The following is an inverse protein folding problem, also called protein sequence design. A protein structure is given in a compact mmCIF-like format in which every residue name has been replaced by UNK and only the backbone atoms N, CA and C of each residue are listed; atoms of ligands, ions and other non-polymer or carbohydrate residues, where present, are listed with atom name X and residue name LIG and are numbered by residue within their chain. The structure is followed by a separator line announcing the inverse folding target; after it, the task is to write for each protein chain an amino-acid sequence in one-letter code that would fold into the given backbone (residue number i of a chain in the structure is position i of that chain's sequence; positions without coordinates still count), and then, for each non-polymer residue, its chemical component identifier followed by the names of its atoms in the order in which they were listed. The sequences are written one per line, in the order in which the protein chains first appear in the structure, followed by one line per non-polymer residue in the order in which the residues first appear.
data_IF_264153756135
#
_entry.id   IF_264153756135
#
_cell.length_a   1.000
_cell.length_b   1.000
_cell.length_c   1.000
_cell.angle_alpha   90.00
_cell.angle_beta   90.00
_cell.angle_gamma   90.00
#
_symmetry.space_group_name_H-M   'P 1'
#
loop_
_entity.id
_entity.type
_entity.pdbx_description
1 polymer ?
#
# COMPACT_ATOMS: atom_id res chain seq x y z
N UNK A 1 8.93 6.65 5.27
CA UNK A 1 9.81 5.82 4.40
C UNK A 1 10.76 5.58 4.43
N UNK A 2 11.75 4.45 4.96
CA UNK A 2 12.52 3.95 5.26
C UNK A 2 13.52 2.78 4.76
N UNK A 3 14.58 3.08 3.71
CA UNK A 3 15.03 1.89 3.13
C UNK A 3 16.58 1.55 3.78
N UNK A 4 17.25 0.05 3.43
CA UNK A 4 18.21 0.45 4.42
C UNK A 4 18.75 -1.04 3.10
N UNK A 5 20.27 -0.65 2.92
CA UNK A 5 21.05 -1.62 2.22
C UNK A 5 21.98 -2.75 3.41
N UNK A 6 21.61 -4.15 3.34
CA UNK A 6 22.62 -4.77 3.94
C UNK A 6 24.32 -5.04 3.47
N UNK A 7 25.36 -5.68 4.05
CA UNK A 7 26.44 -6.15 4.25
C UNK A 7 26.40 -6.97 2.78
N UNK A 8 25.28 -7.47 2.35
CA UNK A 8 24.93 -8.45 0.92
C UNK A 8 24.38 -7.77 -0.37
N UNK A 9 24.50 -6.01 0.27
CA UNK A 9 23.63 -5.41 -1.09
C UNK A 9 21.88 -5.21 -1.44
N UNK A 10 21.41 -6.21 -0.40
CA UNK A 10 20.36 -6.24 -0.67
C UNK A 10 19.29 -5.55 0.22
N UNK A 11 18.37 -5.42 -0.75
CA UNK A 11 17.85 -3.84 0.28
C UNK A 11 16.30 -4.24 0.86
N UNK A 12 16.14 -3.56 1.93
CA UNK A 12 14.33 -3.56 2.62
C UNK A 12 13.91 -2.03 2.35
N UNK A 13 12.66 -2.25 2.00
CA UNK A 13 11.66 -0.81 1.98
C UNK A 13 10.41 -0.67 2.53
N UNK A 14 9.94 0.10 3.97
CA UNK A 14 9.05 0.29 4.59
C UNK A 14 8.36 1.48 5.15
N UNK A 15 7.19 1.80 4.89
CA UNK A 15 6.78 2.65 5.18
C UNK A 15 5.62 2.77 6.35
N UNK A 16 5.58 3.70 7.27
CA UNK A 16 4.38 3.47 8.55
C UNK A 16 4.14 5.42 8.39
N UNK A 17 2.80 5.62 8.18
CA UNK A 17 2.30 6.94 8.19
C UNK A 17 1.87 7.14 10.05
N UNK A 18 2.62 8.41 10.35
CA UNK A 18 2.16 8.69 11.78
C UNK A 18 1.55 10.23 12.27
N UNK A 19 0.56 10.38 12.58
CA UNK A 19 0.28 12.07 12.94
C UNK A 19 1.41 12.52 13.61
N UNK A 20 1.60 13.45 13.48
CA UNK A 20 2.88 14.52 13.70
C UNK A 20 3.17 15.05 15.51
N UNK A 21 1.38 14.75 16.00
CA UNK A 21 1.16 15.03 17.84
C UNK A 21 0.65 13.50 18.47
N UNK A 22 1.01 12.78 17.20
CA UNK A 22 0.87 10.96 17.81
C UNK A 22 -0.29 11.12 17.82
N UNK A 23 -1.92 11.24 17.76
CA UNK A 23 -2.93 11.12 17.39
C UNK A 23 -3.73 11.60 16.41
N UNK A 24 -4.49 10.31 15.57
CA UNK A 24 -5.59 10.63 14.83
C UNK A 24 -6.17 10.96 14.64
N UNK A 25 -6.66 12.10 14.01
CA UNK A 25 -8.33 12.86 13.95
C UNK A 25 -9.01 11.77 13.49
N UNK A 26 -10.50 11.97 13.58
CA UNK A 26 -11.61 10.77 13.21
C UNK A 26 -10.99 10.55 11.29
N UNK A 27 -11.16 11.57 10.43
CA UNK A 27 -10.75 11.68 9.16
C UNK A 27 -9.45 10.78 8.72
N UNK A 28 -8.49 11.18 9.38
CA UNK A 28 -6.73 10.88 9.29
C UNK A 28 -6.96 9.31 9.40
N UNK A 29 -8.03 9.11 10.80
CA UNK A 29 -7.95 7.21 10.85
C UNK A 29 -8.66 6.42 10.29
N UNK A 30 -10.29 7.27 9.42
CA UNK A 30 -10.85 6.62 8.26
C UNK A 30 -9.98 6.31 7.10
N UNK A 31 -9.43 7.05 6.86
CA UNK A 31 -8.01 7.17 5.30
C UNK A 31 -7.57 5.83 5.98
N UNK A 32 -6.78 5.67 6.87
CA UNK A 32 -5.57 5.01 7.21
C UNK A 32 -6.12 3.83 7.62
N UNK A 33 -7.51 3.37 8.11
CA UNK A 33 -8.10 1.99 7.97
C UNK A 33 -7.95 1.79 6.68
N UNK A 34 -8.80 2.50 5.38
CA UNK A 34 -8.89 2.24 4.13
C UNK A 34 -7.79 1.68 3.56
N UNK A 35 -6.84 1.86 3.47
CA UNK A 35 -5.29 1.98 3.44
C UNK A 35 -4.51 0.71 4.08
N UNK A 36 -4.93 0.23 5.42
CA UNK A 36 -4.62 -0.69 5.63
C UNK A 36 -5.38 -2.32 5.09
N UNK A 37 -6.71 -1.87 5.00
CA UNK A 37 -7.83 -3.27 4.73
C UNK A 37 -7.53 -3.42 3.17
N UNK A 38 -6.76 -2.06 2.37
CA UNK A 38 -6.10 -2.37 0.87
C UNK A 38 -5.03 -3.52 1.47
N UNK A 39 -3.99 -2.98 2.19
CA UNK A 39 -2.67 -3.71 2.43
C UNK A 39 -3.33 -5.19 2.53
N UNK A 40 -4.21 -5.25 3.47
CA UNK A 40 -4.71 -6.68 4.17
C UNK A 40 -5.33 -7.62 2.68
N UNK A 41 -6.09 -6.88 2.02
CA UNK A 41 -6.70 -7.36 0.65
C UNK A 41 -5.39 -8.14 -0.38
N UNK A 42 -4.34 -7.11 -0.42
CA UNK A 42 -2.85 -7.49 -1.17
C UNK A 42 -2.39 -8.99 -0.26
N UNK A 43 -1.85 -8.83 0.55
CA UNK A 43 -1.44 -9.76 1.61
C UNK A 43 -2.35 -11.15 1.55
N UNK A 44 -3.76 -11.03 1.53
CA UNK A 44 -4.29 -12.18 1.27
C UNK A 44 -4.07 -12.91 -0.10
N UNK A 45 -3.94 -12.55 -1.40
CA UNK A 45 -3.86 -12.53 -2.45
C UNK A 45 -1.87 -12.78 -2.86
N UNK A 46 -1.82 -12.62 -2.07
CA UNK A 46 -0.25 -12.53 -2.47
C UNK A 46 0.64 -13.75 -2.14
N UNK A 47 0.35 -15.21 -2.88
CA UNK A 47 0.67 -16.48 -2.54
C UNK A 47 1.11 -17.16 -3.77
N UNK A 48 1.55 -17.90 -4.05
CA UNK A 48 2.35 -18.86 -5.17
C UNK A 48 1.51 -19.10 -5.96
N UNK A 49 1.51 -19.24 -6.97
CA UNK A 49 0.29 -18.96 -8.34
C UNK A 49 -0.09 -17.70 -8.80
N UNK A 50 -0.27 -17.12 -7.80
CA UNK A 50 -0.67 -15.43 -8.29
C UNK A 50 0.15 -14.56 -9.61
N UNK A 51 -0.72 -13.91 -10.18
CA UNK A 51 -0.15 -13.05 -10.75
C UNK A 51 0.08 -11.74 -9.85
N UNK A 52 1.58 -11.80 -10.16
CA UNK A 52 1.79 -10.33 -9.89
C UNK A 52 1.34 -9.03 -9.77
N UNK A 53 0.39 -8.84 -10.53
CA UNK A 53 -0.64 -7.16 -10.73
C UNK A 53 -1.97 -7.53 -10.19
N UNK A 54 -2.10 -8.66 -9.42
CA UNK A 54 -3.35 -9.56 -8.74
C UNK A 54 -3.29 -8.53 -7.26
N UNK A 55 -2.09 -8.62 -7.14
CA UNK A 55 -2.08 -8.10 -5.69
C UNK A 55 -2.91 -6.51 -5.76
N UNK A 56 -1.75 -5.55 -6.46
CA UNK A 56 -2.14 -4.44 -7.32
C UNK A 56 -3.98 -4.11 -6.91
N UNK A 57 -4.46 -5.14 -7.98
CA UNK A 57 -5.85 -5.44 -7.74
C UNK A 57 -6.80 -5.36 -6.69
N UNK A 58 -6.24 -5.92 -6.19
CA UNK A 58 -7.06 -6.23 -4.69
C UNK A 58 -6.95 -5.36 -3.64
N UNK A 59 -5.69 -4.60 -3.78
CA UNK A 59 -5.56 -3.47 -3.09
C UNK A 59 -6.69 -2.23 -3.99
N UNK A 60 -6.37 -2.31 -5.08
CA UNK A 60 -7.35 -0.95 -5.67
C UNK A 60 -8.65 -1.18 -5.76
N UNK A 61 -9.08 -2.67 -5.82
CA UNK A 61 -10.27 -3.10 -5.59
C UNK A 61 -10.87 -2.23 -3.95
N UNK A 62 -10.08 -2.51 -3.00
CA UNK A 62 -10.81 -2.11 -1.61
C UNK A 62 -11.14 -0.37 -1.73
N UNK A 63 -9.24 0.04 -2.23
CA UNK A 63 -9.85 1.72 -2.26
C UNK A 63 -10.35 2.50 -3.28
N UNK A 64 -11.10 1.74 -4.27
CA UNK A 64 -11.99 2.09 -5.18
C UNK A 64 -13.62 2.08 -4.18
N UNK A 65 -13.70 1.31 -3.93
CA UNK A 65 -15.26 1.31 -3.23
C UNK A 65 -15.00 2.15 -1.77
N UNK A 66 -13.78 2.35 -0.74
CA UNK A 66 -13.77 3.20 0.33
C UNK A 66 -14.10 4.61 -0.49
N UNK A 67 -13.67 5.19 -1.79
CA UNK A 67 -13.88 6.42 -2.37
C UNK A 67 -15.35 6.35 -2.90
N UNK A 68 -15.63 5.42 -3.03
CA UNK A 68 -16.88 5.55 -3.93
C UNK A 68 -17.81 5.58 -2.58
N UNK A 69 -17.70 5.12 -1.42
CA UNK A 69 -18.49 5.28 -0.27
C UNK A 69 -18.44 6.59 0.00
N UNK A 70 -17.25 6.96 0.40
CA UNK A 70 -16.94 9.04 1.19
C UNK A 70 -17.82 9.55 -0.48
N UNK A 71 -18.15 9.12 -1.16
CA UNK A 71 -18.84 10.19 -2.38
C UNK A 71 -17.51 11.31 -3.26
N UNK A 72 -16.45 10.51 -3.44
CA UNK A 72 -15.19 11.18 -3.84
C UNK A 72 -14.68 10.74 -5.06
N UNK A 73 -15.34 9.42 -5.79
CA UNK A 73 -15.51 9.22 -7.22
C UNK A 73 -17.05 9.75 -8.08
N UNK A 74 -16.78 10.32 -9.10
CA UNK A 74 -17.54 10.68 -10.14
C UNK A 74 -18.17 9.57 -10.54
N UNK A 75 -18.08 8.01 -10.48
CA UNK A 75 -18.75 7.30 -11.25
C UNK A 75 -18.34 5.87 -10.31
N UNK A 76 -19.21 4.92 -10.34
CA UNK A 76 -19.37 3.81 -9.12
C UNK A 76 -17.82 3.00 -9.10
N UNK A 77 -17.45 2.55 -7.93
CA UNK A 77 -16.49 1.69 -7.91
C UNK A 77 -15.93 0.97 -9.27
N UNK A 78 -16.69 -0.28 -9.54
CA UNK A 78 -16.74 -0.77 -10.44
C UNK A 78 -16.23 -0.36 -11.98
N UNK A 79 -16.96 0.79 -12.15
CA UNK A 79 -16.22 1.52 -13.28
C UNK A 79 -15.24 1.88 -13.07
N UNK A 80 -15.20 2.56 -12.44
CA UNK A 80 -13.49 3.24 -11.97
C UNK A 80 -12.44 2.28 -12.06
N UNK A 81 -12.99 1.16 -11.65
CA UNK A 81 -11.83 -0.32 -12.01
C UNK A 81 -11.61 -0.83 -12.95
N UNK A 82 -12.24 0.00 -13.93
CA UNK A 82 -12.45 -0.82 -15.36
C UNK A 82 -10.64 -0.21 -16.20
N UNK A 83 -10.70 -0.57 -17.47
CA UNK A 83 -9.33 -0.11 -17.99
C UNK A 83 -9.73 0.85 -18.81
N UNK A 84 -10.72 1.65 -19.29
CA UNK A 84 -11.31 2.80 -19.47
C UNK A 84 -11.42 3.65 -18.32
N UNK A 85 -11.82 3.43 -16.80
CA UNK A 85 -11.73 3.93 -15.98
C UNK A 85 -10.93 4.97 -15.39
N UNK A 86 -10.01 4.39 -13.81
CA UNK A 86 -9.51 4.64 -13.66
C UNK A 86 -9.23 5.69 -12.28
N UNK A 87 -10.52 6.42 -12.75
CA UNK A 87 -10.51 7.60 -11.36
C UNK A 87 -10.29 7.47 -10.37
N UNK A 88 -9.86 6.44 -9.28
CA UNK A 88 -9.28 6.28 -8.25
C UNK A 88 -7.78 6.64 -8.43
N UNK A 89 -6.93 6.30 -9.56
CA UNK A 89 -5.35 6.81 -9.67
C UNK A 89 -5.35 8.04 -9.28
N UNK A 90 -6.67 8.66 -9.20
CA UNK A 90 -6.35 10.36 -8.94
C UNK A 90 -5.86 10.45 -7.21
N UNK A 91 -5.94 8.95 -6.65
CA UNK A 91 -5.36 9.64 -5.53
C UNK A 91 -5.08 8.11 -4.72
N UNK A 92 -4.11 7.66 -5.98
CA UNK A 92 -3.18 6.13 -5.46
C UNK A 92 -2.76 6.34 -7.33
N UNK A 93 -1.60 6.91 -7.48
CA UNK A 93 -0.86 7.20 -8.51
C UNK A 93 0.18 6.18 -9.11
N UNK A 94 0.59 5.18 -8.01
CA UNK A 94 1.88 4.33 -8.47
C UNK A 94 1.09 2.64 -8.10
N UNK A 95 2.08 2.07 -8.18
CA UNK A 95 2.00 0.46 -7.90
C UNK A 95 1.45 0.32 -7.05
N UNK A 96 1.15 -0.84 -6.37
CA UNK A 96 0.71 -1.44 -4.95
C UNK A 96 2.28 -2.05 -4.26
N UNK A 97 3.06 -2.67 -5.59
CA UNK A 97 3.90 -3.69 -5.03
C UNK A 97 5.32 -3.39 -6.24
N UNK A 98 6.44 -3.95 -5.95
CA UNK A 98 7.62 -3.94 -6.44
C UNK A 98 8.57 -5.52 -6.22
N UNK A 99 9.40 -5.74 -6.65
CA UNK A 99 10.61 -6.80 -6.04
C UNK A 99 11.54 -6.21 -5.49
N UNK A 100 12.10 -6.75 -4.16
CA UNK A 100 13.04 -6.02 -3.76
C UNK A 100 14.31 -7.53 -4.21
N UNK A 101 15.54 -6.50 -4.10
CA UNK A 101 16.63 -7.06 -4.47
C UNK A 101 17.93 -6.32 -4.35
N UNK A 102 19.09 -6.55 -5.03
CA UNK A 102 19.64 -5.77 -5.19
C UNK A 102 19.57 -4.14 -5.51
N UNK A 103 18.55 -3.78 -6.00
CA UNK A 103 18.01 -2.50 -6.27
C UNK A 103 16.59 -2.66 -5.58
N UNK A 104 16.28 -1.14 -4.89
CA UNK A 104 15.30 -1.13 -4.11
C UNK A 104 14.21 -1.50 -5.04
N UNK A 105 14.07 -0.51 -6.32
CA UNK A 105 13.28 -1.44 -6.96
C UNK A 105 13.47 -2.15 -8.39
N UNK A 106 13.70 -3.49 -7.52
CA UNK A 106 14.59 -4.53 -8.34
C UNK A 106 13.54 -4.91 -9.73
N UNK A 107 14.87 -4.94 -10.76
CA UNK A 107 14.08 -6.01 -12.46
C UNK A 107 13.19 -4.96 -12.33
N UNK A 108 12.77 -3.80 -12.13
CA UNK A 108 12.01 -2.38 -13.11
C UNK A 108 12.17 -2.39 -14.36
N UNK A 109 13.10 -2.82 -15.30
CA UNK A 109 12.97 -2.60 -16.60
C UNK A 109 12.73 -3.64 -17.03
N UNK A 110 12.34 -4.97 -16.47
CA UNK A 110 12.09 -5.95 -17.00
C UNK A 110 10.52 -6.23 -17.90
N UNK A 111 10.53 -6.87 -19.09
CA UNK A 111 9.07 -6.73 -19.34
C UNK A 111 8.10 -7.15 -18.82
N UNK A 112 6.89 -6.29 -19.12
CA UNK A 112 5.63 -6.56 -18.29
C UNK A 112 5.24 -7.94 -18.22
N UNK A 113 5.12 -8.57 -18.69
CA UNK A 113 4.58 -10.42 -19.31
C UNK A 113 5.92 -10.81 -18.19
N UNK A 114 7.15 -10.67 -18.02
CA UNK A 114 8.06 -11.36 -17.13
C UNK A 114 7.96 -10.33 -15.63
N UNK A 115 7.80 -9.62 -15.70
CA UNK A 115 7.81 -8.95 -14.39
C UNK A 115 6.16 -8.53 -13.63
N UNK A 116 5.31 -7.93 -14.08
CA UNK A 116 3.55 -7.82 -13.89
C UNK A 116 2.52 -8.63 -13.73
N UNK A 117 3.23 -9.84 -15.06
CA UNK A 117 2.07 -10.77 -15.90
C UNK A 117 3.02 -12.04 -15.20
N UNK A 118 3.82 -11.60 -14.18
CA UNK A 118 4.46 -13.41 -14.02
C UNK A 118 3.52 -13.90 -12.69
N UNK A 119 3.97 -14.89 -12.67
CA UNK A 119 3.63 -15.80 -10.79
C UNK A 119 4.26 -15.43 -10.11
N UNK A 120 4.21 -15.41 -8.97
CA UNK A 120 4.49 -15.32 -7.43
C UNK A 120 5.21 -16.81 -7.15
N UNK A 121 6.24 -16.77 -7.11
CA UNK A 121 6.64 -17.90 -6.82
C UNK A 121 7.55 -18.15 -5.17
N UNK A 122 7.80 -19.35 -4.34
CA UNK A 122 8.77 -19.41 -3.13
C UNK A 122 9.72 -18.54 -2.99
N UNK A 123 10.47 -17.92 -2.36
CA UNK A 123 11.25 -17.14 -2.68
C UNK A 123 11.85 -16.03 -2.98
N UNK A 124 10.32 -15.72 -3.73
CA UNK A 124 10.23 -14.37 -4.11
C UNK A 124 10.16 -13.02 -3.13
N UNK A 125 10.57 -11.94 -2.55
CA UNK A 125 10.41 -10.81 -1.75
C UNK A 125 10.01 -9.66 -2.48
N UNK A 126 8.90 -8.80 -1.78
CA UNK A 126 8.19 -7.76 -3.20
C UNK A 126 7.58 -6.99 -1.98
N UNK A 127 7.51 -5.45 -2.03
CA UNK A 127 6.90 -4.87 -1.21
C UNK A 127 5.35 -4.89 -1.50
N UNK A 128 4.23 -4.60 -0.54
CA UNK A 128 2.61 -4.68 -0.12
C UNK A 128 2.96 -2.42 0.21
N UNK A 129 2.47 -1.91 -0.48
CA UNK A 129 2.58 -0.67 -0.36
C UNK A 129 1.02 0.55 -0.62
N UNK A 130 0.21 0.25 -0.43
CA UNK A 130 -1.19 1.13 -0.99
C UNK A 130 -1.09 2.16 -0.14
N UNK A 131 -1.88 3.16 -1.03
CA UNK A 131 -1.86 4.46 -0.66
C UNK A 131 -2.79 5.19 -0.71
N UNK A 132 -2.98 6.23 -0.29
CA UNK A 132 -4.30 7.32 -0.41
C UNK A 132 -3.58 8.66 -0.28
N UNK A 133 -3.67 9.64 -1.14
CA UNK A 133 -2.89 11.07 -1.33
C UNK A 133 -3.83 12.15 -1.71
N UNK A 134 -4.26 12.90 -0.40
CA UNK A 134 -5.31 14.16 -1.07
C UNK A 134 -4.75 15.30 -1.06
N UNK A 135 -4.09 15.85 -2.09
CA UNK A 135 -3.23 16.87 -2.20
C UNK A 135 -4.38 18.36 -1.28
N UNK A 136 -3.38 19.10 -0.69
CA UNK A 136 -3.78 20.61 -0.38
C UNK A 136 -4.71 21.53 -1.12
N UNK A 137 -4.30 21.20 -2.15
CA UNK A 137 -4.48 22.05 -3.11
C UNK A 137 -5.95 21.41 -4.12
N UNK A 138 -6.45 20.29 -3.96
CA UNK A 138 -7.13 19.39 -4.45
C UNK A 138 -8.72 19.63 -3.93
N UNK A 139 -9.26 21.05 -4.78
CA UNK A 139 -10.29 21.45 -4.62
C UNK A 139 -11.64 20.39 -5.08
N UNK A 140 -11.50 19.21 -5.96
CA UNK A 140 -12.57 17.78 -5.71
C UNK A 140 -12.93 17.10 -4.46
N UNK A 141 -11.70 17.04 -3.54
CA UNK A 141 -11.96 16.56 -2.27
C UNK A 141 -12.44 17.80 -1.59
N UNK A 142 -13.26 17.14 -0.47
CA UNK A 142 -13.88 18.16 0.94
C UNK A 142 -12.66 18.33 1.30
N UNK A 143 -12.76 19.41 2.04
CA UNK A 143 -11.71 20.33 3.01
C UNK A 143 -11.14 19.40 4.38
N UNK A 144 -11.95 18.53 4.56
CA UNK A 144 -11.40 17.58 5.38
C UNK A 144 -10.32 16.79 5.39
N UNK A 145 -10.59 15.65 4.36
CA UNK A 145 -9.34 15.02 3.09
C UNK A 145 -7.85 15.91 3.08
N UNK A 146 -8.08 17.30 2.67
CA UNK A 146 -7.23 17.70 2.14
C UNK A 146 -5.69 17.78 3.24
N UNK A 147 -4.98 17.95 2.35
CA UNK A 147 -3.17 17.39 3.10
C UNK A 147 -3.05 16.03 3.91
N UNK A 148 -3.85 15.18 3.86
CA UNK A 148 -3.63 13.84 4.35
C UNK A 148 -2.95 12.74 3.01
N UNK A 149 -1.78 12.26 3.53
CA UNK A 149 -1.57 11.32 2.54
C UNK A 149 -1.19 10.37 3.67
N UNK A 150 -1.37 9.08 2.94
CA UNK A 150 -1.44 7.70 4.09
C UNK A 150 -0.84 7.24 3.09
N UNK A 151 0.35 5.99 3.41
CA UNK A 151 0.52 4.79 2.39
C UNK A 151 1.06 3.93 4.09
N UNK A 152 1.00 2.33 4.11
CA UNK A 152 1.14 1.46 4.38
C UNK A 152 2.26 0.49 3.89
N UNK A 153 3.59 0.01 4.25
CA UNK A 153 4.20 -0.66 3.46
C UNK A 153 4.70 -1.76 4.06
N UNK A 154 4.82 -2.76 3.40
CA UNK A 154 5.38 -3.93 4.31
C UNK A 154 6.58 -4.45 3.47
N UNK A 155 7.81 -5.25 3.52
CA UNK A 155 8.39 -6.42 3.38
C UNK A 155 7.97 -7.92 2.61
N UNK A 156 7.87 -8.51 1.93
CA UNK A 156 6.83 -9.39 1.84
C UNK A 156 7.74 -10.72 0.92
N UNK A 157 7.75 -11.69 1.70
CA UNK A 157 8.33 -13.56 1.15
C UNK A 157 7.41 -14.09 0.82
N UNK A 158 6.86 -14.32 -0.27
CA UNK A 158 6.30 -15.25 -0.84
C UNK A 158 7.00 -16.99 -0.20
N UNK A 159 6.17 -17.39 0.10
CA UNK A 159 6.64 -18.68 0.96
C UNK A 159 5.73 -20.12 -0.02
N UNK A 160 6.09 -21.61 0.32
CA UNK A 160 5.54 -22.57 -0.36
C UNK A 160 4.13 -22.48 -0.01
N UNK A 161 3.32 -22.26 0.74
CA UNK A 161 2.12 -22.14 1.20
C UNK A 161 1.52 -20.66 1.83
N UNK A 162 1.80 -19.70 1.30
CA UNK A 162 1.45 -18.12 0.96
C UNK A 162 2.41 -17.25 1.54
N UNK A 163 2.50 -15.92 2.08
CA UNK A 163 3.91 -15.13 2.71
C UNK A 163 3.49 -14.91 3.57
N UNK A 164 4.83 -14.29 3.96
CA UNK A 164 5.61 -13.83 5.65
C UNK A 164 5.78 -11.77 5.30
N UNK A 165 5.14 -11.51 6.25
CA UNK A 165 5.43 -10.08 6.58
C UNK A 165 6.37 -10.25 7.43
N UNK A 166 8.21 -9.76 6.61
CA UNK A 166 8.82 -9.32 7.25
C UNK A 166 9.29 -8.60 8.03
N UNK A 167 8.06 -7.43 8.11
CA UNK A 167 8.29 -6.22 8.67
C UNK A 167 7.08 -6.33 9.72
N UNK A 168 6.59 -7.67 10.09
CA UNK A 168 5.13 -7.78 11.21
C UNK A 168 5.72 -7.04 12.67
N UNK A 169 7.02 -6.84 12.97
CA UNK A 169 7.55 -6.71 14.03
C UNK A 169 7.25 -5.00 14.37
N UNK A 170 6.69 -3.54 13.66
CA UNK A 170 6.17 -2.58 13.37
C UNK A 170 4.27 -2.68 13.50
N UNK A 171 4.24 -1.75 14.02
CA UNK A 171 2.97 -1.21 14.41
C UNK A 171 2.40 -0.99 13.40
N UNK A 172 0.72 -1.57 12.78
CA UNK A 172 0.24 -1.31 11.60
C UNK A 172 -1.29 -0.84 11.66
N UNK A 173 -1.51 -0.74 13.02
CA UNK A 173 -3.21 -0.31 13.13
C UNK A 173 -2.91 1.11 13.71
N UNK A 174 -3.99 1.94 13.86
CA UNK A 174 -3.87 3.06 14.14
C UNK A 174 -3.79 2.99 15.76
N UNK A 175 -3.99 2.43 16.38
CA UNK A 175 -4.03 1.85 18.34
C UNK A 175 -2.92 1.91 18.60
N UNK A 176 -1.64 0.83 17.45
CA UNK A 176 -0.66 0.34 17.92
C UNK A 176 0.19 1.72 17.20
N UNK A 177 0.14 2.53 16.11
CA UNK A 177 0.88 3.73 15.67
C UNK A 177 0.56 4.54 16.90
N UNK A 178 -0.26 4.70 17.51
CA UNK A 178 -0.25 5.94 18.48
C UNK A 178 -0.01 5.57 19.88
N UNK A 179 0.30 4.24 19.86
CA UNK A 179 1.12 3.43 21.28
C UNK A 179 2.29 3.44 20.94
N UNK A 180 2.77 3.28 19.62
CA UNK A 180 4.26 3.55 19.46
C UNK A 180 4.41 4.62 19.80
N UNK A 181 3.43 5.99 19.18
CA UNK A 181 4.30 7.36 19.38
C UNK A 181 4.72 7.80 20.65
N UNK A 182 3.31 7.08 21.75
CA UNK A 182 3.16 7.83 23.09
C UNK A 182 4.57 7.01 23.74
N UNK A 183 5.21 5.82 23.18
CA UNK A 183 6.57 5.45 24.34
C UNK A 183 7.49 6.35 23.55
N UNK A 184 7.73 6.36 22.38
CA UNK A 184 9.11 7.18 21.51
C UNK A 184 8.95 8.82 22.18
N UNK A 185 7.73 9.30 22.69
CA UNK A 185 8.02 10.75 23.11
C UNK A 185 8.00 10.73 24.76
N UNK A 186 8.73 10.23 25.14
CA UNK A 186 8.97 10.00 26.49
C UNK A 186 11.01 10.12 26.55
#
# INVERSE_FOLDING_TARGET
DAGVEDDTLYTADVTRTFPVNGKFTEVQAKVYNAVLDAADAAFAVAKPGTKFYEIHEAAMNVLAHRLEEWGLLPVSADVSLTVEGGQHRRWMPHGTSHHLGLDVHDCAKARAELYQGALLEPGMIFTIEPALYFKDEDLSVPEEYRGIGIRLEDDVLCTEDGNVNLSAALPRTVEGIEEWMAKLAK
#
